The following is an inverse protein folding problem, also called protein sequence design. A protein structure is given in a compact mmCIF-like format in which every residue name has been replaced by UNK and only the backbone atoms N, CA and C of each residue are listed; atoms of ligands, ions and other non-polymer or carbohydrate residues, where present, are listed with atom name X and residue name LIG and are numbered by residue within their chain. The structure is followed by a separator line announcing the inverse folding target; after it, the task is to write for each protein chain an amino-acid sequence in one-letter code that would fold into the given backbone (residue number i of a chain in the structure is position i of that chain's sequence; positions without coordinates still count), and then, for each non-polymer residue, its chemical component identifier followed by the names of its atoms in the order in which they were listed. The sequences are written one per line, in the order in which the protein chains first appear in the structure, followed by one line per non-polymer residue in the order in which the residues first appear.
data_IF_396154663752
#
_entry.id   IF_396154663752
#
_cell.length_a   1.000
_cell.length_b   1.000
_cell.length_c   1.000
_cell.angle_alpha   90.00
_cell.angle_beta   90.00
_cell.angle_gamma   90.00
#
_symmetry.space_group_name_H-M   'P 1'
#
loop_
_entity.id
_entity.type
_entity.pdbx_description
1 polymer ?
#
# COMPACT_ATOMS: atom_id res chain seq x y z
N UNK A 1 10.52 -7.73 2.79
CA UNK A 1 11.33 -7.01 2.87
C UNK A 1 11.08 -5.85 4.08
N UNK A 2 10.03 -5.37 4.82
CA UNK A 2 10.02 -4.68 6.01
C UNK A 2 10.73 -5.31 7.00
N UNK A 3 10.49 -6.54 7.52
CA UNK A 3 10.99 -7.26 8.74
C UNK A 3 12.66 -7.71 8.71
N UNK A 4 13.59 -7.53 6.99
CA UNK A 4 15.15 -7.58 7.41
C UNK A 4 15.36 -6.21 7.08
N UNK A 5 14.44 -5.24 7.13
CA UNK A 5 14.65 -3.65 7.08
C UNK A 5 14.82 -3.44 8.95
N UNK A 6 13.69 -3.98 9.64
CA UNK A 6 13.02 -3.24 10.87
C UNK A 6 13.00 -4.64 11.38
N UNK A 7 13.88 -5.38 11.78
CA UNK A 7 13.89 -6.82 12.71
C UNK A 7 13.12 -6.48 14.01
N UNK A 8 13.52 -5.42 15.07
CA UNK A 8 12.82 -5.09 16.33
C UNK A 8 11.35 -4.67 16.30
N UNK A 9 10.75 -4.31 15.35
CA UNK A 9 9.45 -3.92 14.67
C UNK A 9 8.09 -5.32 15.08
N UNK A 10 7.19 -5.16 16.08
CA UNK A 10 6.31 -5.80 15.75
C UNK A 10 5.40 -5.94 14.74
N UNK A 11 5.04 -7.27 14.31
CA UNK A 11 4.36 -7.55 12.56
C UNK A 11 3.35 -7.25 12.86
N UNK A 12 2.93 -7.31 13.57
CA UNK A 12 1.11 -6.95 14.16
C UNK A 12 0.83 -6.00 14.25
N UNK A 13 1.63 -4.59 14.45
CA UNK A 13 1.25 -3.39 14.35
C UNK A 13 1.18 -3.04 13.01
N UNK A 14 1.49 -3.48 11.98
CA UNK A 14 1.62 -3.11 10.46
C UNK A 14 0.29 -3.62 10.01
N UNK A 15 -0.20 -2.69 9.15
CA UNK A 15 -1.36 -2.61 8.23
C UNK A 15 -1.04 -4.39 7.44
N UNK A 16 -2.08 -4.90 7.47
CA UNK A 16 -1.74 -6.51 6.37
C UNK A 16 -1.79 -5.75 5.06
N UNK A 17 -1.10 -7.04 4.07
CA UNK A 17 -0.94 -6.86 2.93
C UNK A 17 -2.40 -6.40 1.99
N UNK A 18 -3.64 -7.31 2.72
CA UNK A 18 -5.01 -6.88 2.05
C UNK A 18 -5.57 -6.10 2.58
N UNK A 19 -5.19 -5.79 3.52
CA UNK A 19 -5.55 -4.15 3.99
C UNK A 19 -5.38 -2.69 3.00
N UNK A 20 -4.58 -3.20 2.06
CA UNK A 20 -3.78 -1.80 1.77
C UNK A 20 -4.24 -1.82 -0.06
N UNK A 21 -4.86 -3.49 -0.53
CA UNK A 21 -5.31 -3.46 -1.66
C UNK A 21 -6.13 -2.49 -2.19
N UNK A 22 -7.22 -1.55 -1.51
CA UNK A 22 -7.79 -0.40 -2.24
C UNK A 22 -6.97 0.15 -3.04
N UNK A 23 -5.84 0.67 -3.09
CA UNK A 23 -5.32 1.46 -3.26
C UNK A 23 -4.75 1.06 -4.85
N UNK A 24 -4.16 -0.30 -5.00
CA UNK A 24 -3.75 -0.92 -6.08
C UNK A 24 -5.01 -1.15 -6.94
N UNK A 25 -5.65 -1.80 -6.41
CA UNK A 25 -7.34 -2.07 -7.26
C UNK A 25 -7.62 -1.03 -7.92
N UNK A 26 -7.77 0.50 -7.64
CA UNK A 26 -8.08 1.70 -7.60
C UNK A 26 -7.04 2.24 -8.97
N UNK A 27 -5.94 2.09 -9.01
CA UNK A 27 -4.86 2.45 -9.58
C UNK A 27 -4.99 1.02 -10.84
N UNK A 28 -5.27 0.00 -10.39
CA UNK A 28 -5.40 -0.93 -11.52
C UNK A 28 -6.62 -0.97 -12.63
N UNK A 29 -7.96 -0.06 -11.86
CA UNK A 29 -9.18 0.11 -12.59
C UNK A 29 -9.16 1.59 -13.34
N UNK A 30 -10.45 1.10 -13.93
CA UNK A 30 -10.81 2.34 -14.91
C UNK A 30 -11.24 3.46 -14.28
N UNK A 31 -11.51 3.43 -12.93
CA UNK A 31 -11.95 4.93 -12.32
C UNK A 31 -10.41 5.75 -11.80
N UNK A 32 -9.34 5.05 -12.09
CA UNK A 32 -7.84 5.82 -11.96
C UNK A 32 -7.26 6.15 -13.33
N UNK A 33 -8.05 5.81 -14.67
CA UNK A 33 -7.60 6.37 -15.63
C UNK A 33 -7.42 8.27 -15.80
N UNK A 34 -7.58 8.94 -15.39
CA UNK A 34 -7.44 10.27 -15.17
C UNK A 34 -5.89 10.38 -14.52
N UNK A 35 -6.02 9.81 -13.92
CA UNK A 35 -4.65 10.04 -12.96
C UNK A 35 -3.58 9.39 -13.23
N UNK A 36 -2.34 10.19 -13.71
CA UNK A 36 -1.24 10.15 -14.08
C UNK A 36 0.20 11.02 -13.47
N UNK A 37 1.35 10.64 -13.02
CA UNK A 37 2.65 11.59 -12.43
C UNK A 37 2.14 11.89 -10.81
N UNK A 38 1.44 10.92 -10.36
CA UNK A 38 0.93 11.09 -8.83
C UNK A 38 1.67 9.76 -8.19
N UNK A 39 1.80 10.59 -6.43
CA UNK A 39 2.34 9.26 -5.58
C UNK A 39 1.03 8.87 -4.53
N UNK A 40 0.67 8.26 -4.55
CA UNK A 40 -0.54 8.27 -3.46
C UNK A 40 -0.07 6.76 -2.91
N UNK A 41 -0.59 7.35 -1.43
CA UNK A 41 -0.10 6.84 0.41
C UNK A 41 -0.98 5.37 0.13
N UNK A 42 -0.82 4.37 0.47
CA UNK A 42 -1.43 3.08 0.45
C UNK A 42 -2.02 2.93 2.00
N UNK A 43 -1.03 3.70 2.77
CA UNK A 43 -1.70 3.75 4.39
C UNK A 43 -1.30 4.91 4.58
N UNK A 44 -2.05 5.29 5.64
CA UNK A 44 -1.86 6.70 6.42
C UNK A 44 -1.16 6.63 7.81
#
# INVERSE_FOLDING_TARGET
MRAKAYPEEDPKTLATPESIMPAYLYLMGDDSLHLNGQSIDAQD
#
